data_IF_598686518893
#
_entry.id   IF_598686518893
#
_cell.length_a   1.000
_cell.length_b   1.000
_cell.length_c   1.000
_cell.angle_alpha   90.00
_cell.angle_beta   90.00
_cell.angle_gamma   90.00
#
_symmetry.space_group_name_H-M   'P 1'
#
loop_
_entity.id
_entity.type
_entity.pdbx_description
1 polymer ?
#
# COMPACT_ATOMS: atom_id res chain seq x y z
N UNK A 1 -20.51 -31.43 34.71
CA UNK A 1 -18.67 -30.82 34.24
C UNK A 1 -18.51 -29.57 35.36
N UNK A 2 -17.08 -29.63 36.48
CA UNK A 2 -16.56 -28.34 37.04
C UNK A 2 -16.23 -27.16 35.80
N UNK A 3 -16.85 -26.28 36.34
CA UNK A 3 -16.69 -24.66 34.96
C UNK A 3 -15.54 -24.34 35.26
N UNK A 4 -14.57 -24.39 34.51
CA UNK A 4 -13.13 -23.63 34.29
C UNK A 4 -13.49 -22.50 34.10
N UNK A 5 -12.25 -21.83 34.87
CA UNK A 5 -12.71 -20.55 35.00
C UNK A 5 -11.13 -19.89 33.64
N UNK A 6 -11.97 -18.88 33.34
CA UNK A 6 -11.32 -18.02 32.21
C UNK A 6 -10.29 -17.04 32.77
N UNK A 7 -8.77 -17.53 32.59
CA UNK A 7 -7.64 -17.40 32.94
C UNK A 7 -7.36 -16.33 31.64
N UNK A 8 -6.06 -15.23 31.81
CA UNK A 8 -5.36 -15.10 30.84
C UNK A 8 -5.28 -15.53 29.70
N UNK A 9 -4.64 -16.54 29.20
CA UNK A 9 -4.68 -17.27 28.58
C UNK A 9 -5.65 -17.93 27.52
N UNK A 10 -6.40 -18.20 28.15
CA UNK A 10 -7.72 -18.28 27.44
C UNK A 10 -8.64 -17.36 26.77
N UNK A 11 -8.67 -16.19 27.52
CA UNK A 11 -8.96 -14.90 26.77
C UNK A 11 -7.98 -14.70 25.84
N UNK A 12 -7.11 -14.51 25.53
CA UNK A 12 -5.89 -13.95 24.46
C UNK A 12 -6.30 -15.08 23.68
N UNK A 13 -6.21 -16.27 23.86
CA UNK A 13 -7.15 -17.82 22.36
C UNK A 13 -8.73 -17.45 22.17
N UNK A 14 -9.90 -16.74 22.93
CA UNK A 14 -10.74 -16.55 22.55
C UNK A 14 -10.37 -15.40 21.73
N UNK A 15 -10.03 -14.19 22.15
CA UNK A 15 -9.46 -13.07 21.53
C UNK A 15 -9.34 -12.56 19.98
N UNK A 16 -8.09 -13.78 19.89
CA UNK A 16 -7.46 -13.93 18.86
C UNK A 16 -8.21 -14.77 17.90
N UNK A 17 -9.07 -15.66 18.17
CA UNK A 17 -10.29 -16.49 17.08
C UNK A 17 -11.30 -15.24 16.81
N UNK A 18 -11.65 -14.40 17.85
CA UNK A 18 -12.64 -13.58 17.07
C UNK A 18 -12.42 -12.26 16.21
N UNK A 19 -11.02 -12.39 16.66
CA UNK A 19 -10.25 -11.05 15.57
C UNK A 19 -10.15 -11.70 14.23
N UNK A 20 -9.39 -13.22 14.06
CA UNK A 20 -9.50 -13.48 12.96
C UNK A 20 -10.67 -13.66 12.01
N UNK A 21 -12.14 -14.09 13.28
CA UNK A 21 -13.25 -13.94 11.87
C UNK A 21 -13.93 -12.66 11.45
N UNK A 22 -13.83 -11.76 12.66
CA UNK A 22 -14.09 -10.37 12.12
C UNK A 22 -12.99 -9.67 11.24
N UNK A 23 -11.84 -10.09 11.54
CA UNK A 23 -10.73 -9.71 9.79
C UNK A 23 -11.48 -10.50 8.45
N UNK A 24 -12.27 -11.25 8.93
CA UNK A 24 -12.38 -12.41 7.78
C UNK A 24 -13.88 -11.93 6.99
N UNK A 25 -15.01 -11.31 8.33
CA UNK A 25 -16.10 -11.36 7.73
C UNK A 25 -16.35 -10.23 6.59
N UNK A 26 -17.14 -10.11 5.96
CA UNK A 26 -17.00 -9.48 5.37
C UNK A 26 -17.94 -7.86 5.82
N UNK A 27 -17.35 -6.64 6.09
CA UNK A 27 -18.11 -5.12 6.41
C UNK A 27 -17.93 -4.25 5.31
N UNK A 28 -18.77 -3.26 5.55
CA UNK A 28 -19.10 -2.24 4.58
C UNK A 28 -17.60 -1.31 4.60
N UNK A 29 -16.98 -1.26 5.13
CA UNK A 29 -15.57 -1.05 5.23
C UNK A 29 -14.40 -1.64 4.66
N UNK A 30 -14.26 -2.92 4.26
CA UNK A 30 -13.59 -3.35 4.39
C UNK A 30 -13.86 -3.92 2.51
N UNK A 31 -14.99 -4.30 1.95
CA UNK A 31 -15.61 -3.68 0.52
C UNK A 31 -15.13 -2.90 -0.28
N UNK A 32 -15.21 -1.79 0.48
CA UNK A 32 -14.47 -0.30 0.18
C UNK A 32 -13.26 -0.41 0.08
N UNK A 33 -12.78 -0.90 0.95
CA UNK A 33 -11.28 -0.32 1.12
C UNK A 33 -10.80 -1.55 -0.64
N UNK A 34 -11.14 -2.64 -0.70
CA UNK A 34 -11.19 -3.86 -1.55
C UNK A 34 -11.19 -3.01 -3.07
N UNK A 35 -12.69 -2.05 -3.45
CA UNK A 35 -12.85 -1.85 -4.21
C UNK A 35 -12.01 -0.55 -4.30
N UNK A 36 -11.65 0.59 -3.64
CA UNK A 36 -10.46 1.57 -3.78
C UNK A 36 -9.49 0.63 -3.92
N UNK A 37 -8.62 -0.10 -3.80
CA UNK A 37 -7.71 -0.91 -3.86
C UNK A 37 -7.74 -1.70 -5.51
N UNK A 38 -8.90 -1.65 -6.07
CA UNK A 38 -8.85 -2.85 -7.49
C UNK A 38 -8.93 -1.22 -8.63
N UNK A 39 -9.64 -0.41 -7.86
CA UNK A 39 -10.28 0.78 -8.87
C UNK A 39 -8.69 1.22 -8.81
N UNK A 40 -7.64 1.12 -7.97
CA UNK A 40 -6.49 2.43 -8.40
C UNK A 40 -5.32 2.17 -9.60
N UNK A 41 -5.39 0.64 -9.34
CA UNK A 41 -4.39 0.06 -10.17
C UNK A 41 -4.62 0.89 -11.80
N UNK A 42 -6.00 0.31 -12.62
CA UNK A 42 -6.36 0.95 -13.63
C UNK A 42 -5.87 2.96 -13.80
N UNK A 43 -6.10 3.25 -12.91
CA UNK A 43 -6.17 4.87 -12.81
C UNK A 43 -4.66 5.59 -12.50
N UNK A 44 -4.43 4.88 -11.84
CA UNK A 44 -2.71 4.72 -11.83
C UNK A 44 -2.04 4.54 -13.20
N UNK A 45 -2.31 3.64 -13.94
CA UNK A 45 -1.96 3.42 -15.56
C UNK A 45 -1.98 4.26 -16.37
N UNK A 46 -3.12 4.87 -16.60
CA UNK A 46 -3.77 5.81 -17.12
C UNK A 46 -3.14 7.12 -17.17
N UNK A 47 -3.16 7.45 -15.97
CA UNK A 47 -2.62 8.47 -15.35
C UNK A 47 -0.90 8.84 -15.60
N UNK A 48 -0.44 7.55 -15.79
CA UNK A 48 1.22 7.46 -15.97
C UNK A 48 1.34 7.64 -17.39
N UNK A 49 0.36 6.99 -18.31
CA UNK A 49 0.57 7.24 -19.90
C UNK A 49 0.01 8.43 -19.89
N UNK A 50 -0.65 9.29 -19.39
CA UNK A 50 -0.89 10.81 -19.49
C UNK A 50 0.70 11.90 -19.42
N UNK A 51 1.00 11.48 -18.18
CA UNK A 51 1.96 11.99 -17.42
C UNK A 51 3.45 11.69 -18.65
N UNK A 52 3.67 11.05 -19.17
CA UNK A 52 4.31 10.40 -19.96
C UNK A 52 4.16 11.36 -21.43
N UNK A 53 2.76 11.75 -21.71
CA UNK A 53 2.65 12.04 -22.98
C UNK A 53 3.03 13.80 -22.80
N UNK A 54 2.74 14.26 -21.42
CA UNK A 54 2.84 15.81 -20.80
C UNK A 54 4.36 16.23 -20.91
N UNK A 55 5.08 15.30 -20.16
CA UNK A 55 6.60 14.87 -20.62
C UNK A 55 7.34 15.39 -21.72
N UNK A 56 6.81 14.21 -22.60
CA UNK A 56 7.14 13.99 -24.06
C UNK A 56 6.98 15.64 -25.05
N UNK A 57 5.85 16.34 -24.61
CA UNK A 57 5.36 17.24 -25.12
C UNK A 57 6.61 18.57 -24.99
N UNK A 58 7.18 18.95 -23.45
CA UNK A 58 7.90 19.49 -23.15
C UNK A 58 9.75 19.11 -23.29
N UNK A 59 9.95 17.62 -23.18
CA UNK A 59 11.18 17.18 -23.46
C UNK A 59 10.77 15.68 -24.60
N UNK A 60 11.30 16.64 -26.00
CA UNK A 60 10.82 15.41 -27.09
C UNK A 60 11.93 14.40 -27.34
N UNK A 61 11.51 13.45 -27.63
CA UNK A 61 12.63 12.07 -27.59
C UNK A 61 13.91 12.24 -28.44
N UNK A 62 13.59 13.60 -29.67
CA UNK A 62 15.66 13.83 -29.67
C UNK A 62 15.89 14.27 -28.91
N UNK A 63 15.15 15.27 -28.08
CA UNK A 63 16.18 15.71 -26.59
C UNK A 63 16.67 15.06 -25.77
N UNK A 64 15.58 13.99 -25.50
CA UNK A 64 16.46 12.61 -24.91
C UNK A 64 17.60 12.01 -24.97
N UNK A 65 17.22 11.82 -26.32
CA UNK A 65 18.82 11.17 -27.04
C UNK A 65 19.72 12.11 -26.94
N UNK A 66 19.78 12.71 -27.42
CA UNK A 66 20.94 14.20 -27.79
C UNK A 66 21.49 14.44 -26.00
N UNK A 67 20.58 14.03 -25.08
CA UNK A 67 21.16 14.48 -23.80
C UNK A 67 22.00 13.49 -23.64
N UNK A 68 21.20 12.22 -23.35
CA UNK A 68 22.04 10.76 -23.26
C UNK A 68 23.47 10.74 -23.87
N UNK A 69 23.05 11.33 -25.37
CA UNK A 69 24.92 11.26 -25.96
C UNK A 69 25.53 12.17 -25.59
N UNK A 70 25.63 13.46 -25.12
CA UNK A 70 26.20 14.30 -24.04
C UNK A 70 26.73 13.65 -23.06
N UNK A 71 25.85 12.78 -22.26
CA UNK A 71 25.92 12.24 -20.87
C UNK A 71 27.09 11.17 -21.12
N UNK A 72 26.69 10.28 -22.25
CA UNK A 72 27.48 9.06 -22.15
C UNK A 72 29.18 9.74 -22.97
N UNK A 73 28.94 10.89 -23.49
CA UNK A 73 30.47 11.33 -23.93
C UNK A 73 31.43 11.81 -23.09
N UNK A 74 30.92 12.44 -22.54
CA UNK A 74 31.65 13.32 -20.98
C UNK A 74 31.63 12.81 -19.75
N UNK A 75 32.37 12.41 -18.96
CA UNK A 75 32.13 11.38 -17.79
C UNK A 75 31.32 13.18 -16.52
N UNK A 76 31.92 13.79 -16.87
CA UNK A 76 31.18 15.10 -16.07
C UNK A 76 30.14 16.13 -16.63
N UNK A 77 29.16 15.43 -17.82
CA UNK A 77 27.93 15.40 -18.13
C UNK A 77 27.26 14.77 -17.26
N UNK A 78 25.91 15.57 -16.89
CA UNK A 78 25.01 14.99 -15.51
C UNK A 78 23.56 15.89 -16.01
N UNK A 79 22.81 15.46 -17.48
CA UNK A 79 21.87 15.84 -18.03
C UNK A 79 20.43 15.82 -17.72
N UNK A 80 20.71 13.83 -18.00
CA UNK A 80 19.55 13.03 -17.83
C UNK A 80 19.43 11.90 -16.81
N UNK A 81 18.57 11.68 -16.00
CA UNK A 81 18.05 10.69 -15.31
C UNK A 81 16.53 10.43 -15.36
N UNK A 82 16.52 8.81 -14.92
CA UNK A 82 15.31 8.46 -14.72
C UNK A 82 14.48 9.53 -13.56
N UNK A 83 13.42 9.70 -13.96
CA UNK A 83 12.28 9.93 -12.52
C UNK A 83 11.21 9.51 -12.60
N UNK A 84 10.12 9.50 -11.34
CA UNK A 84 8.66 8.95 -11.27
C UNK A 84 8.48 9.87 -10.23
N UNK A 85 8.82 11.18 -10.24
CA UNK A 85 7.83 12.34 -9.65
C UNK A 85 7.65 13.59 -10.31
N UNK A 86 6.86 14.69 -9.95
CA UNK A 86 7.24 15.62 -11.10
C UNK A 86 6.64 17.08 -10.64
N UNK A 87 6.83 18.00 -10.63
CA UNK A 87 5.93 19.46 -10.57
C UNK A 87 5.04 19.72 -11.96
N UNK A 88 3.48 19.24 -11.86
CA UNK A 88 2.65 19.81 -13.12
C UNK A 88 2.16 20.95 -12.61
N UNK A 89 1.72 21.47 -13.65
CA UNK A 89 1.00 22.80 -13.64
C UNK A 89 0.80 24.06 -14.71
N UNK A 90 -0.13 24.39 -14.65
CA UNK A 90 -1.08 25.77 -15.60
C UNK A 90 -1.09 27.12 -15.23
N UNK A 91 -1.20 27.99 -15.72
CA UNK A 91 -1.67 29.13 -15.45
C UNK A 91 -3.48 29.17 -15.31
N UNK A 92 -3.30 29.85 -15.00
CA UNK A 92 -5.17 29.75 -14.86
C UNK A 92 -5.72 31.44 -13.79
N UNK A 93 -6.69 31.74 -13.10
CA UNK A 93 -7.19 32.96 -12.13
C UNK A 93 -7.55 32.32 -10.89
N UNK A 94 -7.23 33.29 -9.97
CA UNK A 94 -7.76 33.15 -8.84
C UNK A 94 -7.77 34.52 -8.02
N UNK A 95 -9.03 34.67 -7.30
CA UNK A 95 -9.75 35.77 -6.97
C UNK A 95 -8.48 35.62 -5.75
N UNK A 96 -8.12 37.11 -5.65
CA UNK A 96 -6.91 37.48 -4.37
C UNK A 96 -8.14 38.17 -3.24
N UNK A 97 -7.61 38.22 -2.02
CA UNK A 97 -8.40 38.77 -0.59
C UNK A 97 -9.15 39.86 -0.93
N UNK A 98 -8.73 40.63 -1.95
CA UNK A 98 -10.24 41.93 -2.38
C UNK A 98 -11.14 41.69 -3.46
N UNK A 99 -10.87 40.14 -3.74
CA UNK A 99 -11.88 39.50 -4.46
C UNK A 99 -12.11 40.40 -6.31
N UNK A 100 -10.66 40.43 -6.83
CA UNK A 100 -10.04 40.54 -8.22
C UNK A 100 -9.37 39.30 -8.70
N UNK A 101 -9.70 38.97 -9.62
CA UNK A 101 -8.94 38.19 -10.62
C UNK A 101 -7.46 38.49 -10.72
N UNK A 102 -6.76 37.55 -10.29
CA UNK A 102 -4.98 37.72 -10.83
C UNK A 102 -4.47 36.31 -11.37
N UNK A 103 -3.82 36.41 -12.15
CA UNK A 103 -3.01 35.15 -13.35
C UNK A 103 -2.05 34.70 -12.02
N UNK A 104 -2.40 33.23 -11.84
CA UNK A 104 -1.68 32.48 -10.48
C UNK A 104 -1.45 31.36 -11.38
N UNK A 105 -0.20 30.77 -10.83
CA UNK A 105 0.28 29.65 -11.36
C UNK A 105 -0.05 28.34 -10.55
N UNK A 106 -0.71 27.46 -10.66
CA UNK A 106 -0.92 26.13 -10.42
C UNK A 106 -0.61 25.15 -10.58
N UNK A 107 0.65 24.87 -9.27
CA UNK A 107 1.47 23.74 -9.36
C UNK A 107 1.21 22.73 -8.35
N UNK A 108 1.55 21.53 -8.23
CA UNK A 108 1.67 20.60 -7.72
C UNK A 108 2.78 19.39 -8.17
N UNK A 109 3.30 18.58 -6.98
CA UNK A 109 4.18 17.83 -6.55
C UNK A 109 3.06 16.22 -7.09
N UNK A 110 3.57 15.54 -7.94
CA UNK A 110 3.02 14.10 -8.43
C UNK A 110 3.63 13.42 -8.28
N UNK A 111 4.07 11.93 -7.20
CA UNK A 111 4.88 10.68 -7.02
C UNK A 111 4.40 9.17 -7.64
N UNK A 112 5.10 8.90 -8.38
CA UNK A 112 4.07 7.62 -8.79
C UNK A 112 5.04 6.22 -8.29
N UNK A 113 6.23 6.58 -7.31
CA UNK A 113 6.54 5.78 -6.67
C UNK A 113 5.89 4.98 -5.69
N UNK A 114 6.47 3.83 -5.40
CA UNK A 114 5.35 2.84 -4.20
C UNK A 114 5.67 3.76 -2.94
N UNK A 115 6.78 4.22 -2.24
CA UNK A 115 7.42 5.24 -1.17
C UNK A 115 6.73 6.60 -1.08
N UNK A 116 6.11 6.73 -2.24
CA UNK A 116 5.41 8.21 -2.33
C UNK A 116 4.72 8.78 -1.24
N UNK A 117 4.52 10.15 -0.88
CA UNK A 117 3.75 10.71 0.06
C UNK A 117 2.78 11.24 -0.78
N UNK A 118 1.55 10.97 0.00
CA UNK A 118 0.01 11.71 -0.85
C UNK A 118 -0.15 12.98 -0.53
N UNK A 119 0.65 13.86 0.60
CA UNK A 119 -0.11 14.79 0.57
C UNK A 119 0.54 16.17 -0.18
N UNK A 120 1.05 16.02 -1.03
CA UNK A 120 2.34 16.96 -1.79
C UNK A 120 3.10 17.93 -0.81
N UNK A 121 2.97 17.40 0.32
CA UNK A 121 4.13 18.35 0.83
C UNK A 121 5.11 17.68 0.82
N UNK A 122 5.85 18.27 -0.13
CA UNK A 122 7.29 18.41 0.23
C UNK A 122 8.06 18.42 1.11
N UNK A 123 8.38 17.20 2.19
CA UNK A 123 9.06 17.42 3.55
C UNK A 123 10.12 18.71 3.46
N UNK A 124 10.62 19.18 2.59
CA UNK A 124 11.10 20.43 2.92
C UNK A 124 10.41 21.96 3.44
N UNK A 125 9.14 21.60 3.58
CA UNK A 125 8.78 23.29 4.14
C UNK A 125 8.07 22.75 5.24
N UNK A 126 8.65 23.43 6.52
CA UNK A 126 7.69 23.25 7.90
C UNK A 126 7.63 22.29 8.86
N UNK A 127 8.51 21.41 9.65
CA UNK A 127 8.60 22.00 10.67
C UNK A 127 7.31 21.05 11.35
N UNK A 128 6.92 19.87 10.87
CA UNK A 128 5.79 18.66 11.18
C UNK A 128 6.50 17.28 11.53
N UNK A 129 6.57 17.26 12.78
CA UNK A 129 6.79 15.73 12.94
C UNK A 129 5.27 14.76 12.75
N UNK A 130 5.61 14.43 11.25
CA UNK A 130 5.34 12.87 10.92
C UNK A 130 5.88 12.18 10.22
N UNK A 131 6.73 10.53 11.48
CA UNK A 131 7.34 10.03 10.87
C UNK A 131 6.87 8.72 10.04
N UNK A 132 5.19 9.27 10.11
CA UNK A 132 4.32 8.49 10.04
C UNK A 132 3.77 7.60 8.79
N UNK A 133 3.93 9.12 7.93
CA UNK A 133 3.25 8.71 6.44
C UNK A 133 4.09 7.61 5.31
N UNK A 134 5.22 7.79 5.91
CA UNK A 134 5.96 7.10 4.40
C UNK A 134 5.64 5.77 4.42
N UNK A 135 5.05 5.27 3.47
CA UNK A 135 4.88 4.03 3.00
C UNK A 135 3.54 3.40 3.20
N UNK A 136 2.57 4.48 4.11
CA UNK A 136 1.18 3.98 3.99
C UNK A 136 0.40 3.58 3.14
N UNK A 137 1.12 4.30 1.52
CA UNK A 137 0.39 3.63 0.42
C UNK A 137 0.46 2.53 0.11
N UNK A 138 2.06 1.79 0.27
CA UNK A 138 2.35 0.28 0.02
C UNK A 138 1.96 -0.31 0.98
N UNK A 139 1.81 -0.09 2.46
CA UNK A 139 1.25 -1.01 3.09
C UNK A 139 0.27 -1.34 3.04
N UNK A 140 -1.38 -0.33 2.32
CA UNK A 140 -2.03 0.20 2.37
C UNK A 140 -2.36 -1.41 0.93
N UNK A 141 -1.26 -0.82 0.04
CA UNK A 141 -1.90 -1.07 -1.32
C UNK A 141 -1.47 -2.86 -1.43
N UNK A 142 -0.19 -3.57 -0.55
CA UNK A 142 0.51 -4.69 -0.62
C UNK A 142 -0.09 -5.30 0.96
N UNK A 143 -1.41 -4.84 1.56
CA UNK A 143 -1.92 -5.69 2.62
C UNK A 143 -1.68 -7.02 2.76
N UNK A 144 -2.37 -7.77 1.55
CA UNK A 144 -2.75 -8.91 1.64
C UNK A 144 -1.60 -10.04 1.49
N UNK A 145 -0.45 -9.15 0.55
CA UNK A 145 1.29 -10.03 0.54
C UNK A 145 2.04 -9.70 1.94
N UNK A 146 1.42 -8.65 2.50
CA UNK A 146 2.43 -8.16 3.80
C UNK A 146 2.01 -9.32 4.93
N UNK A 147 0.40 -9.45 5.28
CA UNK A 147 -0.14 -10.18 6.25
C UNK A 147 -0.03 -11.88 5.97
N UNK A 148 0.33 -12.07 4.25
CA UNK A 148 1.19 -13.28 4.46
C UNK A 148 2.43 -13.79 5.19
N UNK A 149 3.24 -12.78 4.99
CA UNK A 149 5.03 -13.10 5.49
C UNK A 149 4.91 -12.79 6.83
N UNK A 150 5.69 -13.40 7.33
CA UNK A 150 6.21 -13.55 8.71
C UNK A 150 6.82 -12.57 9.60
N UNK A 151 6.45 -12.04 10.86
CA UNK A 151 7.29 -10.89 11.33
C UNK A 151 6.20 -9.33 10.84
N UNK A 152 5.58 -9.68 9.81
CA UNK A 152 4.95 -8.20 8.98
C UNK A 152 3.67 -8.19 9.32
N UNK A 153 3.38 -7.22 9.91
CA UNK A 153 1.42 -6.46 10.06
C UNK A 153 1.50 -5.30 9.19
N UNK A 154 0.92 -5.25 7.96
CA UNK A 154 0.53 -3.81 7.31
C UNK A 154 -0.21 -2.58 7.85
N UNK A 155 -1.04 -3.06 9.33
CA UNK A 155 -2.03 -2.61 9.81
C UNK A 155 -0.67 -1.90 11.16
N UNK A 156 0.64 -1.86 11.49
CA UNK A 156 1.38 -1.49 12.62
C UNK A 156 1.27 -0.27 12.90
N UNK A 157 1.00 1.06 11.67
CA UNK A 157 1.29 2.22 11.67
C UNK A 157 -0.42 2.79 12.75
N UNK A 158 -1.15 2.29 11.86
CA UNK A 158 -2.99 2.12 12.62
C UNK A 158 -2.76 1.97 13.81
N UNK A 159 -2.59 0.57 13.89
CA UNK A 159 -2.61 -0.08 15.46
C UNK A 159 -1.85 0.82 16.90
N UNK A 160 -0.47 1.15 16.36
CA UNK A 160 0.23 1.69 17.58
C UNK A 160 0.22 3.24 17.33
N UNK A 161 -0.61 3.64 16.67
CA UNK A 161 -0.72 4.90 16.59
C UNK A 161 -0.68 5.84 17.86
N UNK A 162 0.52 6.84 17.80
CA UNK A 162 0.53 7.56 19.07
C UNK A 162 1.50 6.99 19.98
N UNK A 163 2.20 5.87 19.68
CA UNK A 163 2.62 4.96 20.31
C UNK A 163 4.02 4.79 19.07
N UNK A 164 4.54 5.26 18.49
CA UNK A 164 6.00 4.81 17.90
C UNK A 164 7.10 4.71 18.58
N UNK A 165 7.23 4.93 19.59
CA UNK A 165 8.81 4.65 20.23
C UNK A 165 8.36 2.95 20.90
N UNK A 166 7.41 2.73 20.39
CA UNK A 166 7.52 0.99 21.01
C UNK A 166 8.56 0.32 19.79
N UNK A 167 9.22 -0.82 20.33
CA UNK A 167 10.48 -1.65 20.13
C UNK A 167 9.78 -2.31 19.22
N UNK A 168 8.33 -2.95 19.27
CA UNK A 168 7.12 -3.48 18.32
C UNK A 168 7.06 -2.75 17.50
N UNK A 169 6.88 -1.61 17.31
CA UNK A 169 6.09 -1.14 15.98
C UNK A 169 7.44 -0.89 15.43
N UNK A 170 8.84 -0.50 15.99
CA UNK A 170 9.94 -0.39 15.07
C UNK A 170 10.31 -1.66 14.21
N UNK A 171 10.14 -2.74 14.85
CA UNK A 171 10.55 -4.13 14.35
C UNK A 171 9.97 -4.59 13.70
N UNK A 172 8.54 -4.47 13.82
CA UNK A 172 7.41 -4.82 12.63
C UNK A 172 6.99 -3.91 11.29
N UNK A 173 7.81 -2.39 11.28
CA UNK A 173 8.09 -1.82 10.48
C UNK A 173 9.28 -1.58 9.90
N UNK A 174 10.18 -2.05 10.09
CA UNK A 174 11.44 -2.96 9.77
C UNK A 174 10.95 -4.40 8.72
N UNK A 175 10.34 -5.44 9.39
CA UNK A 175 9.97 -6.14 8.56
C UNK A 175 9.31 -5.77 7.55
N UNK A 176 8.60 -4.88 7.53
CA UNK A 176 7.25 -4.48 6.47
C UNK A 176 8.48 -3.80 5.06
N UNK A 177 8.90 -3.14 5.44
CA UNK A 177 10.01 -2.04 4.50
C UNK A 177 11.40 -2.73 3.73
N UNK A 178 11.50 -4.34 4.87
CA UNK A 178 12.47 -5.43 4.34
C UNK A 178 11.64 -5.68 3.30
N UNK A 179 10.40 -6.43 3.76
CA UNK A 179 9.91 -7.14 2.66
C UNK A 179 9.81 -6.24 1.33
N UNK A 180 9.26 -5.10 1.54
CA UNK A 180 8.64 -4.17 0.37
C UNK A 180 10.05 -4.03 -0.56
N UNK A 181 10.83 -3.81 0.04
CA UNK A 181 12.35 -3.05 -0.23
C UNK A 181 12.40 -2.19 -0.30
N UNK A 182 12.16 -1.07 0.75
CA UNK A 182 12.51 0.05 1.39
C UNK A 182 14.02 0.18 2.11
N UNK A 183 14.67 -1.08 2.55
CA UNK A 183 15.41 -0.92 3.50
C UNK A 183 17.06 -0.73 2.63
N UNK A 184 17.36 0.77 3.32
CA UNK A 184 18.51 0.60 2.24
C UNK A 184 19.94 0.22 3.29
N UNK A 185 20.02 -0.45 4.25
CA UNK A 185 21.18 -0.38 5.40
C UNK A 185 21.95 -1.92 4.88
N UNK A 186 22.63 -1.31 4.47
CA UNK A 186 24.24 -2.59 4.80
C UNK A 186 23.42 -4.16 4.60
N UNK A 187 22.55 -5.20 4.12
CA UNK A 187 22.64 -6.08 3.55
C UNK A 187 23.23 -6.64 2.42
N UNK A 188 24.64 -6.90 2.03
CA UNK A 188 25.08 -7.80 0.98
C UNK A 188 24.49 -8.57 0.19
N UNK A 189 23.43 -9.25 0.68
CA UNK A 189 22.15 -10.28 -0.03
C UNK A 189 21.28 -8.87 -0.59
N UNK A 190 20.88 -7.51 -0.95
CA UNK A 190 20.31 -7.10 -1.08
C UNK A 190 19.78 -7.10 -2.58
N UNK A 191 20.32 -7.97 -3.67
CA UNK A 191 19.83 -8.49 -4.67
C UNK A 191 18.80 -8.88 -4.73
N UNK A 192 18.03 -9.40 -3.70
CA UNK A 192 16.28 -11.06 -3.52
C UNK A 192 15.75 -10.03 -2.93
N UNK A 193 15.75 -8.73 -1.49
CA UNK A 193 14.70 -8.17 -1.56
C UNK A 193 14.36 -6.87 -1.91
N UNK A 194 14.91 -6.54 -2.72
CA UNK A 194 14.62 -4.90 -2.95
C UNK A 194 13.30 -5.30 -4.50
N UNK A 195 12.19 -6.18 -4.41
CA UNK A 195 11.95 -6.60 -5.41
C UNK A 195 10.95 -5.81 -5.88
N UNK A 196 9.52 -5.40 -4.73
CA UNK A 196 8.88 -5.02 -5.11
C UNK A 196 8.79 -3.72 -5.34
N UNK A 197 9.02 -2.27 -4.42
CA UNK A 197 9.77 -1.12 -4.62
C UNK A 197 10.35 -0.98 -6.09
N UNK A 198 11.23 -1.96 -6.50
CA UNK A 198 12.04 -1.39 -7.76
C UNK A 198 11.32 -1.76 -9.21
N UNK A 199 10.39 -3.08 -8.93
CA UNK A 199 9.26 -3.69 -9.97
C UNK A 199 8.54 -2.11 -9.84
N UNK A 200 7.90 -2.16 -8.70
CA UNK A 200 6.86 -0.79 -9.29
C UNK A 200 7.47 0.32 -9.59
N UNK A 201 8.70 0.56 -8.93
CA UNK A 201 9.16 2.29 -9.28
C UNK A 201 9.50 1.97 -10.80
N UNK A 202 9.97 0.42 -11.24
CA UNK A 202 10.50 0.31 -13.12
C UNK A 202 9.45 0.75 -13.92
N UNK A 203 7.87 0.40 -13.62
CA UNK A 203 6.95 0.44 -14.07
C UNK A 203 6.78 1.91 -14.44
N UNK A 204 7.19 2.46 -13.39
CA UNK A 204 6.48 3.96 -12.62
C UNK A 204 7.59 5.12 -13.30
N UNK A 205 8.86 5.06 -13.92
CA UNK A 205 9.88 5.93 -14.53
C UNK A 205 10.02 6.09 -16.20
N UNK A 206 10.79 7.91 -16.11
CA UNK A 206 11.03 8.14 -17.46
C UNK A 206 12.24 9.00 -17.43
N UNK A 207 12.90 9.05 -18.41
CA UNK A 207 14.02 9.53 -18.73
C UNK A 207 13.01 11.60 -18.29
N UNK A 208 14.00 12.21 -18.00
CA UNK A 208 13.95 13.20 -17.75
C UNK A 208 15.35 13.91 -17.69
N UNK A 209 14.76 15.18 -18.83
CA UNK A 209 16.48 16.15 -18.52
C UNK A 209 16.27 17.15 -17.68
N UNK A 210 17.42 17.19 -17.11
CA UNK A 210 17.78 17.72 -15.68
C UNK A 210 18.32 17.35 -14.57
N UNK A 211 18.88 18.04 -13.35
CA UNK A 211 19.38 18.09 -12.47
C UNK A 211 18.73 17.69 -11.50
N UNK A 212 19.23 16.27 -9.96
CA UNK A 212 18.59 15.67 -9.07
C UNK A 212 17.29 16.39 -8.49
N UNK A 213 16.89 17.48 -8.75
CA UNK A 213 15.73 18.01 -8.43
C UNK A 213 14.58 17.85 -8.71
N UNK A 214 13.62 17.50 -8.70
CA UNK A 214 12.21 17.95 -9.10
C UNK A 214 11.61 19.17 -9.33
N UNK A 215 11.55 19.74 -7.93
CA UNK A 215 11.31 21.26 -7.82
C UNK A 215 11.56 21.99 -8.19
N UNK A 216 12.45 22.39 -9.17
CA UNK A 216 12.92 23.27 -10.34
C UNK A 216 12.39 23.31 -11.25
N UNK A 217 11.57 21.88 -11.63
CA UNK A 217 11.18 20.95 -12.62
C UNK A 217 9.87 21.41 -12.88
N UNK A 218 8.98 22.42 -12.99
CA UNK A 218 7.53 22.35 -13.33
C UNK A 218 7.20 22.20 -14.83
N UNK A 219 6.70 21.21 -14.84
CA UNK A 219 5.84 20.76 -16.55
C UNK A 219 4.84 21.45 -16.52
N UNK A 220 4.93 22.17 -18.39
CA UNK A 220 3.21 22.50 -18.14
C UNK A 220 2.08 21.39 -18.61
N UNK A 221 1.04 21.31 -18.05
CA UNK A 221 -0.02 20.88 -18.35
C UNK A 221 -1.32 22.02 -18.88
N UNK A 222 -2.31 20.98 -19.48
CA UNK A 222 -3.72 21.85 -19.63
C UNK A 222 -4.19 21.71 -18.08
N UNK A 223 -5.60 22.55 -17.98
CA UNK A 223 -6.36 22.13 -16.63
C UNK A 223 -7.08 20.94 -16.73
N UNK A 224 -7.32 20.47 -17.31
CA UNK A 224 -7.94 19.00 -17.61
C UNK A 224 -7.15 17.47 -16.98
N UNK A 225 -5.76 18.21 -17.68
CA UNK A 225 -4.60 17.04 -17.28
C UNK A 225 -4.50 17.15 -15.88
N UNK A 226 -4.17 18.16 -15.18
CA UNK A 226 -4.32 18.67 -13.92
C UNK A 226 -5.36 17.90 -13.04
N UNK A 227 -6.61 17.97 -13.42
CA UNK A 227 -7.83 17.90 -12.53
C UNK A 227 -7.14 16.06 -12.57
N UNK A 228 -6.64 15.42 -13.96
CA UNK A 228 -6.75 13.92 -13.86
C UNK A 228 -5.47 13.56 -12.74
N UNK A 229 -4.72 14.16 -12.64
CA UNK A 229 -3.54 13.98 -11.58
C UNK A 229 -3.87 13.86 -10.52
N UNK A 230 -4.90 15.03 -10.00
CA UNK A 230 -5.19 15.41 -8.75
C UNK A 230 -6.05 14.24 -8.60
N UNK A 231 -7.36 14.08 -9.66
CA UNK A 231 -8.15 12.70 -8.81
C UNK A 231 -7.04 11.33 -8.86
N UNK A 232 -6.08 11.09 -9.24
CA UNK A 232 -5.20 9.60 -9.12
C UNK A 232 -4.82 10.19 -7.87
N UNK A 233 -4.28 11.03 -7.54
CA UNK A 233 -3.56 11.49 -5.88
C UNK A 233 -4.37 11.49 -4.97
N UNK A 234 -6.15 11.82 -5.18
CA UNK A 234 -7.07 11.49 -4.32
C UNK A 234 -7.40 10.33 -3.87
N UNK A 235 -7.32 9.69 -5.38
CA UNK A 235 -8.14 7.78 -5.57
C UNK A 235 -6.64 7.31 -4.37
N UNK A 236 -5.45 7.60 -4.85
CA UNK A 236 -4.55 7.00 -3.54
C UNK A 236 -4.54 7.45 -1.58
N UNK A 237 -5.07 8.42 -1.83
CA UNK A 237 -5.34 9.20 -0.45
C UNK A 237 -6.75 8.04 -0.03
N UNK A 238 -7.47 7.90 -0.92
CA UNK A 238 -9.04 7.10 -0.71
C UNK A 238 -8.39 6.00 -0.21
N UNK A 239 -7.57 5.29 -0.80
CA UNK A 239 -7.04 3.90 -0.64
C UNK A 239 -6.94 3.89 0.86
N UNK A 240 -5.41 4.95 1.18
CA UNK A 240 -5.16 5.08 2.64
C UNK A 240 -6.28 4.88 3.80
N UNK A 241 -7.11 6.25 3.82
CA UNK A 241 -8.41 6.31 4.54
C UNK A 241 -9.05 5.30 4.83
N UNK A 242 -9.35 4.39 3.63
CA UNK A 242 -10.52 3.37 3.34
C UNK A 242 -9.43 2.39 4.41
N UNK A 243 -8.22 2.02 4.36
CA UNK A 243 -7.76 1.08 5.12
C UNK A 243 -7.36 1.29 6.46
N UNK A 244 -7.61 2.92 6.75
CA UNK A 244 -7.01 3.35 8.10
C UNK A 244 -8.32 3.00 8.63
N UNK A 245 -9.30 3.69 8.11
CA UNK A 245 -10.99 3.21 8.77
C UNK A 245 -11.53 1.79 9.24
N UNK A 246 -11.21 0.83 8.72
CA UNK A 246 -11.43 -0.35 8.20
C UNK A 246 -10.64 -1.46 9.19
N UNK A 247 -9.09 -0.70 9.69
CA UNK A 247 -8.33 -1.13 10.68
C UNK A 247 -9.41 -0.43 12.17
N UNK A 248 -9.11 0.85 11.86
CA UNK A 248 -9.73 1.13 13.26
C UNK A 248 -11.06 0.81 13.61
N UNK A 249 -12.06 0.68 12.85
CA UNK A 249 -13.07 -0.52 13.11
C UNK A 249 -12.84 -1.07 13.70
N UNK A 250 -12.41 -2.67 13.24
CA UNK A 250 -11.98 -3.66 13.85
C UNK A 250 -11.14 -3.08 15.42
N UNK A 251 -10.42 -2.42 15.40
CA UNK A 251 -9.87 -2.47 17.25
C UNK A 251 -10.72 -2.01 18.06
N UNK A 252 -11.55 -0.87 17.66
CA UNK A 252 -13.03 -0.47 17.99
C UNK A 252 -13.55 -2.04 18.88
N UNK A 253 -13.74 -2.77 17.86
CA UNK A 253 -14.74 -4.00 17.88
C UNK A 253 -13.65 -4.74 19.00
N UNK A 254 -12.44 -5.21 18.79
CA UNK A 254 -11.49 -5.86 19.57
C UNK A 254 -11.22 -5.21 21.20
N UNK A 255 -11.33 -4.05 20.66
CA UNK A 255 -11.51 -3.26 22.71
C UNK A 255 -12.90 -3.38 23.50
N UNK A 256 -13.92 -3.42 22.84
CA UNK A 256 -15.00 -4.13 23.21
C UNK A 256 -15.01 -5.30 23.63
N UNK A 257 -14.74 -6.38 22.95
CA UNK A 257 -14.77 -7.51 23.29
C UNK A 257 -13.36 -8.16 24.44
N UNK A 258 -12.33 -6.81 23.76
CA UNK A 258 -11.64 -7.58 25.50
C UNK A 258 -11.74 -7.04 26.73
N UNK A 259 -12.60 -6.01 26.52
CA UNK A 259 -13.54 -5.74 27.65
C UNK A 259 -14.45 -6.35 28.23
N UNK A 260 -15.46 -6.92 27.19
CA UNK A 260 -15.91 -8.14 28.05
C UNK A 260 -15.39 -9.57 28.35
N UNK A 261 -14.32 -9.99 27.19
CA UNK A 261 -13.65 -11.39 28.24
C UNK A 261 -13.21 -10.73 29.25
N UNK A 262 -12.92 -9.42 29.73
CA UNK A 262 -12.49 -9.41 31.21
C UNK A 262 -12.73 -9.23 32.01
N UNK A 263 -14.11 -9.08 32.07
CA UNK A 263 -15.96 -8.85 33.46
C UNK A 263 -15.90 -10.48 33.03
N UNK A 264 -15.89 -11.54 32.23
CA UNK A 264 -16.06 -12.29 32.40
C UNK A 264 -15.12 -13.48 33.33
N UNK A 265 -15.92 -14.75 33.90
CA UNK A 265 -14.87 -15.40 35.12
C UNK A 265 -15.03 -16.55 34.66
N UNK A 266 -15.64 -17.54 33.93
CA UNK A 266 -15.77 -18.69 33.54
C UNK A 266 -15.44 -18.34 31.91
N UNK A 267 -15.11 -19.80 31.52
CA UNK A 267 -14.67 -20.28 29.69
C UNK A 267 -15.98 -20.24 28.92
N UNK A 268 -17.12 -20.74 29.51
CA UNK A 268 -18.38 -20.71 28.75
C UNK A 268 -19.15 -19.75 28.50
N UNK A 269 -19.06 -18.40 29.23
CA UNK A 269 -19.07 -17.10 29.20
C UNK A 269 -18.65 -16.79 28.13
N UNK A 270 -17.43 -16.71 27.90
CA UNK A 270 -16.19 -16.43 26.96
C UNK A 270 -16.40 -17.07 25.24
N UNK A 271 -16.75 -18.48 25.16
CA UNK A 271 -17.34 -18.95 24.02
C UNK A 271 -18.46 -19.10 23.96
N UNK A 272 -19.54 -18.66 24.83
CA UNK A 272 -21.05 -18.26 24.29
C UNK A 272 -21.05 -16.90 23.33
N UNK A 273 -19.91 -15.85 24.03
CA UNK A 273 -19.99 -14.63 23.20
C UNK A 273 -19.55 -14.91 21.91
N UNK A 274 -18.13 -16.05 21.58
CA UNK A 274 -17.65 -16.14 20.66
C UNK A 274 -18.66 -16.76 19.56
N UNK A 275 -19.61 -17.79 19.60
CA UNK A 275 -20.39 -18.53 19.13
C UNK A 275 -21.60 -17.40 18.59
N UNK A 276 -22.35 -16.45 19.64
CA UNK A 276 -22.73 -15.18 19.28
C UNK A 276 -22.23 -14.32 18.29
N UNK A 277 -21.39 -14.18 18.28
CA UNK A 277 -19.97 -13.50 17.07
C UNK A 277 -20.32 -14.09 15.40
N UNK A 278 -20.60 -15.37 16.15
CA UNK A 278 -20.39 -16.42 14.91
C UNK A 278 -19.30 -17.58 14.67
N UNK A 279 -18.10 -17.35 15.62
CA UNK A 279 -16.64 -17.80 15.83
C UNK A 279 -17.40 -19.32 16.91
N UNK A 280 -17.78 -20.31 15.59
CA UNK A 280 -17.79 -21.78 16.56
C UNK A 280 -16.42 -22.15 16.78
N UNK A 281 -16.50 -21.96 18.16
CA UNK A 281 -15.48 -22.26 18.98
C UNK A 281 -16.24 -23.65 20.09
N UNK A 282 -15.04 -24.47 20.29
CA UNK A 282 -15.66 -25.73 21.26
C UNK A 282 -14.75 -25.60 22.66
N UNK A 283 -14.79 -25.77 23.83
CA UNK A 283 -14.24 -25.81 24.78
C UNK A 283 -12.93 -26.36 24.49
N UNK A 284 -12.77 -27.91 24.07
CA UNK A 284 -11.81 -28.68 23.67
C UNK A 284 -10.90 -28.09 23.12
N UNK A 285 -11.60 -27.16 22.05
CA UNK A 285 -9.89 -26.35 20.86
C UNK A 285 -9.53 -25.69 21.74
N UNK A 286 -9.94 -24.64 22.37
CA UNK A 286 -9.40 -23.65 23.25
C UNK A 286 -8.49 -24.34 24.53
N UNK A 287 -9.13 -25.56 25.20
CA UNK A 287 -7.88 -26.06 26.12
C UNK A 287 -6.82 -27.07 25.72
N UNK A 288 -6.94 -27.55 24.43
CA UNK A 288 -5.95 -28.60 24.21
C UNK A 288 -5.34 -28.25 22.99
N UNK A 289 -5.08 -26.66 22.52
CA UNK A 289 -4.66 -26.48 21.58
C UNK A 289 -3.43 -25.31 22.48
N UNK A 290 -2.14 -25.25 22.17
CA UNK A 290 -1.47 -24.14 22.43
C UNK A 290 -1.96 -22.98 21.58
N UNK A 291 -1.54 -21.48 22.35
CA UNK A 291 -1.96 -20.59 21.67
C UNK A 291 -1.19 -19.93 20.48
N UNK A 292 -0.20 -20.67 20.00
CA UNK A 292 0.37 -20.93 18.69
C UNK A 292 -0.54 -21.87 17.55
N UNK A 293 -1.00 -22.87 18.05
CA UNK A 293 -1.36 -24.04 17.56
C UNK A 293 -3.20 -23.06 16.58
N UNK A 294 -3.91 -22.74 17.77
CA UNK A 294 -4.77 -22.06 17.11
C UNK A 294 -4.97 -20.76 16.05
N UNK A 295 -3.92 -20.11 16.14
CA UNK A 295 -3.78 -19.74 14.91
C UNK A 295 -3.59 -19.86 13.26
N UNK A 296 -2.89 -21.07 13.72
CA UNK A 296 -2.01 -22.31 12.85
C UNK A 296 -3.52 -22.78 11.99
N UNK A 297 -4.49 -23.10 12.77
CA UNK A 297 -5.42 -23.94 12.66
C UNK A 297 -6.70 -23.38 11.92
N UNK A 298 -6.09 -22.47 11.46
CA UNK A 298 -7.58 -21.67 10.30
C UNK A 298 -7.28 -22.76 9.10
N UNK A 299 -7.94 -23.28 9.02
CA UNK A 299 -7.83 -24.56 7.78
C UNK A 299 -7.46 -23.77 6.73
N UNK A 300 -8.40 -22.60 6.29
CA UNK A 300 -8.55 -21.75 5.05
C UNK A 300 -6.87 -20.93 5.29
N UNK A 301 -6.73 -20.56 6.07
CA UNK A 301 -5.32 -19.73 6.29
C UNK A 301 -3.94 -21.22 5.87
N UNK A 302 -4.22 -22.36 6.52
CA UNK A 302 -3.28 -23.19 5.97
C UNK A 302 -3.29 -23.44 4.34
N UNK A 303 -4.64 -23.44 4.15
CA UNK A 303 -5.18 -23.96 2.54
C UNK A 303 -4.39 -22.68 1.83
N UNK A 304 -4.67 -21.71 1.93
CA UNK A 304 -4.14 -20.30 0.96
C UNK A 304 -2.70 -20.50 1.43
N UNK A 305 -1.40 -20.82 2.52
CA UNK A 305 -0.63 -20.90 2.35
C UNK A 305 -0.07 -22.02 1.31
N UNK A 306 -0.62 -23.34 1.52
CA UNK A 306 -0.14 -24.39 1.44
C UNK A 306 -0.60 -24.01 -0.45
N UNK A 307 -1.38 -23.46 -1.04
CA UNK A 307 -2.47 -22.84 -2.34
C UNK A 307 -0.50 -21.78 -2.94
N UNK A 308 -0.28 -21.29 -2.15
CA UNK A 308 0.43 -20.06 -2.39
C UNK A 308 1.83 -20.95 -2.67
N UNK A 309 1.92 -21.83 -1.83
CA UNK A 309 3.09 -22.94 -2.32
C UNK A 309 3.31 -23.37 -3.92
N UNK A 310 2.20 -23.48 -4.05
CA UNK A 310 2.07 -24.51 -5.25
C UNK A 310 2.43 -23.35 -6.66
N UNK A 311 2.68 -22.54 -6.96
CA UNK A 311 2.92 -21.63 -7.40
C UNK A 311 4.34 -21.42 -7.91
N UNK A 312 5.10 -22.77 -8.60
CA UNK A 312 6.07 -22.87 -8.64
C UNK A 312 6.62 -23.59 -9.89
N UNK A 313 5.41 -23.28 -11.26
CA UNK A 313 5.62 -24.26 -12.58
C UNK A 313 4.52 -23.64 -13.45
N UNK A 314 4.75 -22.30 -13.66
CA UNK A 314 3.82 -21.79 -15.04
C UNK A 314 3.74 -23.04 -16.02
N UNK A 315 3.25 -24.28 -16.32
CA UNK A 315 3.60 -25.51 -17.79
C UNK A 315 3.42 -24.51 -18.42
N UNK A 316 3.84 -25.25 -19.55
CA UNK A 316 4.35 -25.16 -20.95
C UNK A 316 3.26 -24.23 -21.64
N UNK A 317 2.37 -24.88 -21.63
CA UNK A 317 0.64 -25.17 -21.74
C UNK A 317 0.18 -23.71 -21.60
N UNK A 318 0.47 -23.69 -20.25
CA UNK A 318 -0.23 -22.21 -19.79
C UNK A 318 0.18 -21.10 -20.51
N UNK A 319 1.57 -20.81 -20.74
CA UNK A 319 2.67 -20.46 -21.11
C UNK A 319 1.78 -19.74 -22.61
N UNK A 320 1.57 -21.10 -23.25
CA UNK A 320 1.33 -21.00 -24.89
C UNK A 320 -0.13 -20.58 -24.87
N UNK A 321 -0.97 -20.58 -23.80
CA UNK A 321 -2.37 -20.47 -23.67
C UNK A 321 -2.61 -18.98 -23.76
N UNK A 322 -1.86 -18.01 -22.63
CA UNK A 322 -1.53 -16.67 -22.49
C UNK A 322 -1.14 -16.09 -23.77
N UNK A 323 -0.03 -16.52 -24.70
CA UNK A 323 0.45 -16.10 -25.71
C UNK A 323 -1.08 -16.05 -26.83
N UNK A 324 -1.23 -17.08 -26.74
CA UNK A 324 -2.39 -17.41 -27.86
C UNK A 324 -3.71 -16.07 -27.80
N UNK A 325 -3.73 -15.81 -26.44
CA UNK A 325 -5.15 -14.89 -25.68
C UNK A 325 -4.44 -13.49 -25.87
N UNK A 326 -3.15 -13.71 -25.85
CA UNK A 326 -2.54 -11.98 -26.26
C UNK A 326 -2.48 -11.72 -27.96
N UNK A 327 -2.49 -12.85 -28.40
CA UNK A 327 -2.41 -12.39 -29.92
C UNK A 327 -3.55 -12.75 -30.43
N UNK A 328 -4.73 -13.03 -30.35
CA UNK A 328 -6.50 -12.86 -30.50
C UNK A 328 -7.03 -11.58 -30.07
N UNK A 329 -6.37 -10.67 -28.98
CA UNK A 329 -6.69 -9.77 -28.77
C UNK A 329 -5.73 -8.80 -29.25
N UNK A 330 -4.94 -9.02 -30.22
CA UNK A 330 -4.18 -7.94 -30.66
C UNK A 330 -4.67 -7.95 -32.39
N UNK A 331 -5.62 -8.94 -32.79
CA UNK A 331 -6.29 -9.72 -33.79
C UNK A 331 -7.59 -8.64 -33.64
N UNK A 332 -8.57 -8.61 -32.74
CA UNK A 332 -9.67 -8.26 -32.29
C UNK A 332 -9.93 -6.77 -32.31
N UNK A 333 -8.38 -6.00 -32.30
CA UNK A 333 -8.22 -4.22 -32.33
C UNK A 333 -8.24 -4.09 -33.70
N UNK A 334 -7.74 -5.03 -34.66
CA UNK A 334 -7.45 -4.05 -36.04
C UNK A 334 -8.38 -4.74 -37.25
N UNK A 335 -9.65 -5.12 -37.42
CA UNK A 335 -11.01 -5.37 -37.63
C UNK A 335 -12.12 -3.89 -37.07
#
# INVERSE_FOLDING_TARGET
MARIRLNHEYRNKIGNRIESILTQNDCEEKQKYFEAREQLKPIQDQTWLLAKEVIHRTYTPDDIEKAWYLQRKFENVNTIAKDSCFHFGFNGKKENDKGEMEDHRFTKHFDFRLGASIDGIDRQDYGRNSGDDKHSFAYAYFRDELKGQEGCDPDINIKMKGKESNPHWTKVKQANDKYLGFSHYGDEDSDKTNRKVNEWNKDFEIDLIGREYCRDRQIDCTPQEFEIFMKWQGAKGQLIQCHEKWIETLQNQMKEIKMGLKSYKYLDEGIELANELGCNISDAEIIRVNSTGLVIYNPKNLADRVKGMNKTTISREDKIAMYKKAMAERQGQAN
#
